data_IF_668395972423
#
_entry.id   IF_668395972423
#
_cell.length_a   1.000
_cell.length_b   1.000
_cell.length_c   1.000
_cell.angle_alpha   90.00
_cell.angle_beta   90.00
_cell.angle_gamma   90.00
#
_symmetry.space_group_name_H-M   'P 1'
#
loop_
_entity.id
_entity.type
_entity.pdbx_description
1 polymer ?
#
# COMPACT_ATOMS: atom_id res chain seq x y z
N UNK A 1 -2.83 13.63 -18.29
CA UNK A 1 -4.01 12.51 -17.44
C UNK A 1 -3.58 12.13 -15.58
N UNK A 2 -4.27 12.19 -15.20
CA UNK A 2 -4.43 11.23 -13.65
C UNK A 2 -3.33 10.02 -13.92
N UNK A 3 -2.22 9.33 -12.68
CA UNK A 3 -0.99 8.36 -12.99
C UNK A 3 -2.42 7.52 -11.50
N UNK A 4 -2.38 6.17 -12.10
CA UNK A 4 -2.74 5.17 -10.49
C UNK A 4 -2.35 6.13 -9.76
N UNK A 5 -1.00 6.14 -8.75
CA UNK A 5 -0.38 6.93 -8.12
C UNK A 5 -1.40 8.28 -7.67
N UNK A 6 -1.78 8.58 -8.93
CA UNK A 6 -2.49 9.93 -7.97
C UNK A 6 -3.61 9.72 -8.02
N UNK A 7 -4.44 8.60 -8.48
CA UNK A 7 -5.85 8.20 -7.84
C UNK A 7 -6.10 7.68 -6.28
N UNK A 8 -4.75 6.58 -6.33
CA UNK A 8 -4.58 6.14 -4.84
C UNK A 8 -4.24 6.95 -4.02
N UNK A 9 -3.68 8.33 -4.18
CA UNK A 9 -3.44 9.11 -3.15
C UNK A 9 -4.34 10.19 -2.85
N UNK A 10 -5.66 10.42 -3.81
CA UNK A 10 -6.70 11.47 -3.96
C UNK A 10 -7.05 11.96 -2.64
N UNK A 11 -7.26 10.68 -1.48
CA UNK A 11 -8.07 10.74 -0.55
C UNK A 11 -6.83 10.61 0.91
N UNK A 12 -5.68 11.08 0.66
CA UNK A 12 -4.74 10.18 1.33
C UNK A 12 -5.28 11.54 2.93
N UNK A 13 -5.88 10.58 4.34
CA UNK A 13 -6.02 10.68 5.19
C UNK A 13 -5.41 10.28 6.35
N UNK A 14 -4.31 9.43 6.13
CA UNK A 14 -3.06 9.31 6.72
C UNK A 14 -1.42 9.26 6.49
N UNK A 15 -1.52 10.21 5.82
CA UNK A 15 0.01 10.92 5.59
C UNK A 15 0.52 10.16 4.32
N UNK A 16 0.06 8.98 3.82
CA UNK A 16 0.76 7.97 2.99
C UNK A 16 1.29 8.46 1.83
N UNK A 17 0.87 9.44 1.21
CA UNK A 17 1.45 11.05 0.24
C UNK A 17 2.50 11.11 0.62
N UNK A 18 3.20 11.36 1.87
CA UNK A 18 4.39 12.38 2.16
C UNK A 18 5.61 10.83 1.84
N UNK A 19 5.52 9.56 1.50
CA UNK A 19 6.09 8.25 0.94
C UNK A 19 6.67 9.14 -0.75
N UNK A 20 5.18 9.22 -1.48
CA UNK A 20 5.55 9.52 -2.66
C UNK A 20 7.19 10.01 -3.29
N UNK A 21 7.43 11.12 -2.41
CA UNK A 21 8.64 11.57 -3.19
C UNK A 21 9.67 10.41 -2.88
N UNK A 22 9.97 9.39 -2.06
CA UNK A 22 11.08 8.47 -1.82
C UNK A 22 10.88 7.36 -2.85
N UNK A 23 9.85 7.33 -3.74
CA UNK A 23 9.10 5.83 -4.33
C UNK A 23 9.55 6.60 -5.72
N UNK A 24 9.59 5.46 -6.29
CA UNK A 24 9.84 5.34 -8.17
C UNK A 24 8.02 5.91 -8.93
N UNK A 25 8.40 6.83 -10.27
CA UNK A 25 6.93 7.18 -10.21
C UNK A 25 6.40 5.98 -10.97
N UNK A 26 6.63 4.54 -11.02
CA UNK A 26 5.81 3.33 -11.35
C UNK A 26 4.88 2.92 -10.26
N UNK A 27 5.31 3.00 -8.95
CA UNK A 27 5.26 1.73 -8.13
C UNK A 27 4.30 0.93 -8.15
N UNK A 28 2.56 1.38 -8.35
CA UNK A 28 1.99 0.36 -8.32
C UNK A 28 2.03 -0.61 -9.92
N UNK A 29 2.30 -0.30 -10.92
CA UNK A 29 2.56 -0.75 -11.96
C UNK A 29 3.46 -1.65 -11.59
N UNK A 30 4.97 -0.97 -10.95
CA UNK A 30 5.86 -2.48 -10.97
C UNK A 30 5.53 -3.33 -9.35
N UNK A 31 4.36 -3.15 -8.73
CA UNK A 31 3.63 -4.27 -7.63
C UNK A 31 3.01 -4.76 -8.45
N UNK A 32 2.14 -4.68 -8.98
CA UNK A 32 0.76 -5.63 -10.17
C UNK A 32 2.20 -6.51 -10.97
N UNK A 33 3.72 -5.41 -12.14
CA UNK A 33 4.15 -6.74 -12.58
C UNK A 33 4.67 -8.14 -11.32
N UNK A 34 5.06 -7.25 -10.23
CA UNK A 34 5.52 -8.84 -9.29
C UNK A 34 4.42 -9.70 -9.48
N UNK A 35 3.53 -9.23 -9.03
CA UNK A 35 2.15 -10.11 -8.93
C UNK A 35 2.07 -11.17 -9.98
N UNK A 36 1.85 -10.70 -11.08
CA UNK A 36 1.77 -11.27 -12.50
C UNK A 36 2.78 -12.65 -12.72
N UNK A 37 3.77 -11.80 -12.97
CA UNK A 37 5.47 -12.45 -13.18
C UNK A 37 5.21 -13.67 -12.18
N UNK A 38 5.10 -13.61 -10.85
CA UNK A 38 4.92 -14.99 -9.63
C UNK A 38 3.11 -15.71 -9.99
N UNK A 39 2.93 -16.44 -10.13
CA UNK A 39 1.68 -17.47 -10.11
C UNK A 39 2.08 -18.01 -9.32
N UNK A 40 1.30 -18.59 -8.66
CA UNK A 40 0.59 -19.67 -7.61
C UNK A 40 0.12 -19.52 -6.23
N UNK A 41 0.60 -19.96 -4.93
CA UNK A 41 -0.01 -19.64 -3.54
C UNK A 41 0.23 -18.21 -2.83
N UNK A 42 -0.08 -16.93 -3.16
CA UNK A 42 0.45 -16.06 -1.90
C UNK A 42 -0.36 -16.21 -0.88
N UNK A 43 0.37 -15.76 0.28
CA UNK A 43 0.29 -15.73 1.37
C UNK A 43 0.24 -14.21 1.74
N UNK A 44 -1.40 -13.68 1.69
CA UNK A 44 -1.64 -12.09 2.71
C UNK A 44 -0.84 -12.39 4.31
N UNK A 45 -0.43 -11.63 4.69
CA UNK A 45 -0.39 -11.34 5.92
C UNK A 45 -0.80 -10.11 6.32
N UNK A 46 -1.19 -9.42 7.28
CA UNK A 46 -1.61 -8.08 7.96
C UNK A 46 -1.84 -7.95 9.28
N UNK A 47 -1.83 -6.72 9.66
CA UNK A 47 -1.99 -6.80 11.19
C UNK A 47 -1.05 -6.11 11.62
N UNK A 48 -1.07 -4.60 12.46
CA UNK A 48 -0.68 -3.54 12.79
C UNK A 48 -0.97 -3.81 14.97
N UNK A 49 -0.09 -4.14 15.49
CA UNK A 49 -0.70 -3.50 17.00
C UNK A 49 -0.58 -2.72 17.20
N UNK A 50 -1.20 -2.06 17.98
CA UNK A 50 -1.22 -0.76 19.07
C UNK A 50 -1.53 -0.87 20.04
N UNK A 51 0.09 -0.83 21.49
CA UNK A 51 0.13 -1.25 21.83
C UNK A 51 -0.33 -0.50 22.92
N UNK A 52 -0.64 1.36 22.67
CA UNK A 52 -1.78 1.96 23.40
C UNK A 52 -3.15 1.56 23.89
N UNK A 53 -3.75 0.97 22.72
CA UNK A 53 -5.15 0.40 22.79
C UNK A 53 -4.89 -1.19 23.08
N UNK A 54 -4.05 -1.95 23.08
CA UNK A 54 -4.33 -3.73 23.45
C UNK A 54 -4.64 -4.14 22.39
N UNK A 55 -4.01 -3.68 21.14
CA UNK A 55 -5.36 -4.15 19.85
C UNK A 55 -4.78 -3.72 18.67
N UNK A 56 -4.65 -4.96 17.57
CA UNK A 56 -4.35 -4.87 16.26
C UNK A 56 -5.33 -3.11 15.66
N UNK A 57 -4.55 -2.28 14.95
CA UNK A 57 -5.60 -1.27 14.27
C UNK A 57 -6.24 -2.15 13.14
N UNK A 58 -6.76 -0.97 12.54
CA UNK A 58 -8.13 -1.23 11.75
C UNK A 58 -7.35 -1.07 10.00
N UNK A 59 -6.38 -0.81 10.10
CA UNK A 59 -5.89 -0.26 8.37
C UNK A 59 -5.24 -1.87 8.00
N UNK A 60 -5.62 -2.30 7.32
CA UNK A 60 -5.16 -3.63 6.44
C UNK A 60 -6.57 -5.11 6.21
N UNK A 61 -6.57 -5.27 7.81
CA UNK A 61 -7.67 -6.19 7.81
C UNK A 61 -8.73 -5.33 7.43
#
# INVERSE_FOLDING_TARGET
MPTIEDIILANDGRGISALRPHLEPNYCEKAASCLLDNPGTVLIATGFYIMAAGAPETDGP
#
